data_IF_725962954452
#
_entry.id   IF_725962954452
#
_cell.length_a   1.000
_cell.length_b   1.000
_cell.length_c   1.000
_cell.angle_alpha   90.00
_cell.angle_beta   90.00
_cell.angle_gamma   90.00
#
_symmetry.space_group_name_H-M   'P 1'
#
loop_
_entity.id
_entity.type
_entity.pdbx_description
1 polymer ?
#
# COMPACT_ATOMS: atom_id res chain seq x y z
N UNK A 1 40.33 40.90 12.31
CA UNK A 1 40.11 39.72 12.89
C UNK A 1 39.52 38.90 11.82
N UNK A 2 39.29 37.46 12.40
CA UNK A 2 38.80 36.90 11.45
C UNK A 2 37.28 36.67 11.75
N UNK A 3 35.85 36.64 11.07
CA UNK A 3 34.41 36.75 11.25
C UNK A 3 33.85 35.28 11.26
N UNK A 4 33.37 34.73 12.31
CA UNK A 4 33.26 33.26 12.74
C UNK A 4 31.72 33.21 11.36
N UNK A 5 32.28 32.70 10.96
CA UNK A 5 30.79 31.76 10.00
C UNK A 5 30.15 30.08 10.54
N UNK A 6 28.99 30.78 10.76
CA UNK A 6 28.19 29.61 10.71
C UNK A 6 27.71 28.92 9.92
N UNK A 7 27.37 27.52 10.09
CA UNK A 7 26.92 26.60 8.51
C UNK A 7 25.39 25.64 9.26
N UNK A 8 24.23 26.10 8.75
CA UNK A 8 23.80 25.16 9.24
C UNK A 8 22.74 24.41 7.78
N UNK A 9 22.31 23.15 7.77
CA UNK A 9 22.24 22.38 7.14
C UNK A 9 20.23 21.78 7.38
N UNK A 10 19.85 22.26 6.30
CA UNK A 10 18.75 21.82 6.25
C UNK A 10 18.17 20.18 5.20
N UNK A 11 17.97 19.29 6.18
CA UNK A 11 17.75 18.10 5.61
C UNK A 11 16.42 17.49 5.80
N UNK A 12 15.33 17.05 4.80
CA UNK A 12 13.88 16.50 5.02
C UNK A 12 14.36 15.26 5.60
N UNK A 13 13.73 15.37 6.97
CA UNK A 13 13.43 13.54 7.80
C UNK A 13 12.34 12.90 6.96
N UNK A 14 12.79 12.11 7.32
CA UNK A 14 12.16 11.02 6.25
C UNK A 14 11.77 9.19 7.16
N UNK A 15 10.69 9.48 7.58
CA UNK A 15 10.13 7.99 8.61
C UNK A 15 9.61 7.11 7.40
N UNK A 16 9.91 5.88 7.52
CA UNK A 16 9.83 4.94 7.00
C UNK A 16 9.48 3.80 7.83
N UNK A 17 8.29 3.23 6.99
CA UNK A 17 7.61 1.94 7.94
C UNK A 17 6.99 0.80 7.29
N UNK A 18 7.09 -0.52 7.61
CA UNK A 18 6.48 -1.45 6.51
C UNK A 18 5.16 -2.31 6.80
N UNK A 19 4.61 -2.39 6.47
CA UNK A 19 3.02 -2.98 6.84
C UNK A 19 2.46 -4.81 6.26
N UNK A 20 2.63 -5.44 7.04
CA UNK A 20 2.23 -7.23 6.42
C UNK A 20 1.04 -7.42 6.27
N UNK A 21 0.18 -7.02 5.05
CA UNK A 21 -1.34 -7.44 5.30
C UNK A 21 -1.44 -8.99 4.56
N UNK A 22 -2.12 -9.53 5.75
CA UNK A 22 -2.54 -11.26 5.58
C UNK A 22 -3.51 -11.09 5.69
N UNK A 23 -4.14 -12.05 4.37
CA UNK A 23 -5.40 -12.05 4.09
C UNK A 23 -5.47 -13.79 4.40
N UNK A 24 -6.35 -13.75 5.40
CA UNK A 24 -7.32 -15.79 5.33
C UNK A 24 -8.08 -15.69 5.70
N UNK A 25 -8.40 -17.19 4.75
CA UNK A 25 -9.05 -17.36 4.02
C UNK A 25 -9.99 -16.44 2.80
N UNK A 26 -9.23 -16.40 2.00
CA UNK A 26 -9.32 -15.27 0.65
C UNK A 26 -10.73 -15.68 -0.12
N UNK A 27 -10.64 -17.64 -0.51
CA UNK A 27 -11.90 -17.71 -1.08
C UNK A 27 -13.21 -17.02 -0.61
N UNK A 28 -13.31 -17.58 0.51
CA UNK A 28 -14.53 -16.94 1.48
C UNK A 28 -14.86 -15.77 1.13
N UNK A 29 -13.98 -14.56 1.11
CA UNK A 29 -14.05 -13.45 1.22
C UNK A 29 -14.26 -12.57 -0.26
N UNK A 30 -14.15 -13.31 -1.16
CA UNK A 30 -13.61 -13.40 -2.50
C UNK A 30 -15.47 -13.66 -2.89
N UNK A 31 -16.27 -14.15 -2.27
CA UNK A 31 -17.41 -14.45 -2.61
C UNK A 31 -18.50 -13.14 -2.29
N UNK A 32 -17.84 -12.55 -1.34
CA UNK A 32 -18.29 -10.55 -1.19
C UNK A 32 -18.03 -10.01 -2.48
N UNK A 33 -18.68 -9.54 -3.38
CA UNK A 33 -18.87 -8.92 -4.78
C UNK A 33 -18.50 -7.45 -4.24
N UNK A 34 -17.59 -6.87 -4.81
CA UNK A 34 -17.54 -5.40 -4.73
C UNK A 34 -17.22 -5.11 -3.18
N UNK A 35 -16.82 -5.99 -2.58
CA UNK A 35 -16.15 -5.51 -0.90
C UNK A 35 -14.80 -5.60 -0.98
N UNK A 36 -14.56 -4.37 -0.46
CA UNK A 36 -12.97 -4.41 0.09
C UNK A 36 -12.80 -5.10 1.12
N UNK A 37 -11.78 -5.82 1.14
CA UNK A 37 -10.47 -6.62 2.27
C UNK A 37 -9.73 -5.58 2.59
N UNK A 38 -9.86 -5.47 3.95
CA UNK A 38 -8.94 -4.22 4.42
C UNK A 38 -8.26 -4.60 5.32
N UNK A 39 -6.71 -3.97 5.46
CA UNK A 39 -5.94 -4.22 6.46
C UNK A 39 -6.47 -2.92 7.49
N UNK A 40 -6.22 -3.25 8.84
CA UNK A 40 -6.01 -2.71 9.91
C UNK A 40 -5.62 -1.06 9.84
N UNK A 41 -5.42 -0.09 10.19
CA UNK A 41 -4.75 0.90 10.01
C UNK A 41 -3.59 0.86 10.77
N UNK A 42 -2.27 1.35 10.38
CA UNK A 42 -1.27 1.45 10.67
C UNK A 42 -0.33 2.70 10.40
N UNK A 43 0.29 3.05 11.29
CA UNK A 43 1.04 4.42 11.64
C UNK A 43 2.44 4.18 10.86
N UNK A 44 2.85 5.18 9.78
CA UNK A 44 4.27 5.80 9.55
C UNK A 44 4.19 7.49 9.52
N UNK A 45 5.41 7.79 9.95
CA UNK A 45 5.08 9.56 10.20
C UNK A 45 4.04 9.86 10.87
N UNK A 46 3.95 9.69 12.04
CA UNK A 46 2.40 10.09 12.59
C UNK A 46 1.10 9.83 12.27
N UNK A 47 1.07 9.18 11.19
CA UNK A 47 -0.29 9.55 9.89
C UNK A 47 -0.70 8.05 9.60
N UNK A 48 -1.72 7.73 9.83
CA UNK A 48 -2.92 6.28 9.70
C UNK A 48 -2.87 6.32 8.44
N UNK A 49 -2.75 5.14 7.97
CA UNK A 49 -2.75 4.43 6.41
C UNK A 49 -3.42 2.92 6.37
N UNK A 50 -3.81 2.77 5.32
CA UNK A 50 -4.99 1.20 4.39
C UNK A 50 -4.58 0.62 3.79
N UNK A 51 -4.35 -0.32 3.54
CA UNK A 51 -4.35 -0.93 2.17
C UNK A 51 -5.67 -1.97 2.05
N UNK A 52 -6.09 -1.83 1.10
CA UNK A 52 -7.49 -2.91 1.12
C UNK A 52 -7.20 -3.55 -0.96
N UNK A 53 -7.77 -4.73 -0.40
CA UNK A 53 -8.31 -4.92 -1.83
C UNK A 53 -9.42 -5.78 -2.12
N UNK A 54 -10.07 -5.58 -3.25
CA UNK A 54 -11.31 -5.71 -3.83
C UNK A 54 -11.05 -6.90 -5.08
N UNK A 55 -10.97 -8.21 -4.75
CA UNK A 55 -10.67 -9.50 -5.22
C UNK A 55 -11.61 -9.66 -7.04
N UNK A 56 -13.02 -8.91 -7.04
CA UNK A 56 -13.87 -8.72 -8.03
C UNK A 56 -14.32 -7.63 -8.33
N UNK A 57 -14.05 -6.70 -9.26
CA UNK A 57 -14.50 -5.40 -9.63
C UNK A 57 -15.53 -5.83 -9.91
N UNK A 58 -16.87 -4.84 -9.85
CA UNK A 58 -17.86 -4.57 -10.52
C UNK A 58 -18.11 -3.92 -11.21
N UNK A 59 -17.30 -3.57 -11.91
CA UNK A 59 -17.25 -2.09 -13.44
C UNK A 59 -17.38 -3.18 -14.78
N UNK A 60 -18.27 -2.23 -15.48
CA UNK A 60 -18.77 -2.55 -16.81
C UNK A 60 -17.57 -2.37 -18.11
N UNK A 61 -16.33 -1.90 -17.42
CA UNK A 61 -15.08 -1.53 -18.44
C UNK A 61 -14.32 -2.67 -18.26
N UNK A 62 -13.75 -3.63 -16.65
CA UNK A 62 -13.52 -4.32 -16.87
C UNK A 62 -14.01 -5.58 -16.12
N UNK A 63 -13.64 -6.70 -16.70
CA UNK A 63 -14.03 -7.67 -16.23
C UNK A 63 -13.72 -8.14 -15.18
N UNK A 64 -14.91 -9.35 -14.80
CA UNK A 64 -14.24 -9.76 -13.14
C UNK A 64 -13.12 -10.27 -13.18
N UNK A 65 -12.21 -10.58 -13.84
CA UNK A 65 -11.07 -11.04 -13.88
C UNK A 65 -10.10 -10.25 -13.68
N UNK A 66 -10.28 -9.10 -13.18
CA UNK A 66 -9.69 -7.88 -12.93
C UNK A 66 -9.33 -7.71 -10.43
N UNK A 67 -8.41 -7.92 -10.28
CA UNK A 67 -8.11 -7.40 -8.63
C UNK A 67 -8.06 -6.05 -8.58
N UNK A 68 -8.57 -5.16 -7.79
CA UNK A 68 -8.05 -3.56 -7.43
C UNK A 68 -7.44 -3.82 -6.11
N UNK A 69 -6.17 -3.07 -6.09
CA UNK A 69 -5.33 -2.49 -4.74
C UNK A 69 -5.78 -1.53 -4.82
N UNK A 70 -5.68 -0.79 -3.40
CA UNK A 70 -6.02 0.33 -3.21
C UNK A 70 -5.10 0.46 -1.93
N UNK A 71 -4.52 2.24 -1.86
CA UNK A 71 -3.76 2.46 -0.76
C UNK A 71 -4.57 4.00 -0.12
N UNK A 72 -4.93 4.18 1.20
CA UNK A 72 -5.88 5.03 1.86
C UNK A 72 -4.93 5.75 2.66
N UNK A 73 -4.85 7.17 2.92
CA UNK A 73 -4.84 7.96 3.83
C UNK A 73 -5.87 8.48 4.52
N UNK A 74 -5.28 7.74 6.00
CA UNK A 74 -6.68 7.75 6.89
C UNK A 74 -5.98 8.98 7.69
N UNK A 75 -5.08 9.97 7.92
CA UNK A 75 -4.52 11.33 8.78
C UNK A 75 -5.62 12.13 8.49
N UNK A 76 -5.09 13.26 8.81
CA UNK A 76 -6.45 14.68 9.01
C UNK A 76 -5.76 15.79 8.99
N UNK A 77 -4.38 15.86 8.50
CA UNK A 77 -3.27 16.75 7.46
C UNK A 77 -2.92 16.36 6.92
N UNK A 78 -2.65 17.02 5.67
CA UNK A 78 -1.55 17.09 4.40
C UNK A 78 -0.27 16.68 4.88
N UNK A 79 0.02 15.38 4.11
CA UNK A 79 1.61 14.78 3.99
C UNK A 79 1.82 14.19 2.76
N UNK A 80 3.58 14.85 2.46
CA UNK A 80 4.19 14.25 1.30
C UNK A 80 4.30 12.24 1.61
N UNK A 81 4.20 11.38 0.88
CA UNK A 81 4.80 10.52 0.94
C UNK A 81 4.72 9.61 -0.13
N UNK A 82 5.52 8.36 -0.21
CA UNK A 82 6.04 7.55 -1.38
C UNK A 82 5.58 6.34 -0.78
N UNK A 83 5.25 5.59 -1.78
CA UNK A 83 4.85 3.82 -1.14
C UNK A 83 4.84 2.81 -2.28
N UNK A 84 5.33 1.88 -1.40
CA UNK A 84 5.58 0.78 -2.94
C UNK A 84 4.81 -0.42 -1.97
N UNK A 85 3.74 -1.42 -2.99
CA UNK A 85 3.41 -2.55 -2.69
C UNK A 85 4.00 -3.48 -3.53
N UNK A 86 4.04 -4.70 -2.49
CA UNK A 86 4.80 -5.80 -3.20
C UNK A 86 4.19 -7.37 -2.61
N UNK A 87 4.28 -8.29 -3.14
CA UNK A 87 3.72 -9.61 -2.92
C UNK A 87 4.59 -10.17 -2.49
N UNK A 88 4.48 -10.89 -1.56
CA UNK A 88 5.20 -12.23 -1.05
C UNK A 88 4.61 -13.53 -2.21
N UNK A 89 5.73 -14.12 -1.96
CA UNK A 89 5.99 -15.52 -2.47
C UNK A 89 6.12 -16.22 -1.59
N UNK A 90 4.89 -17.02 -0.82
CA UNK A 90 4.68 -17.95 0.22
C UNK A 90 6.12 -19.12 -0.03
N UNK A 91 6.32 -19.07 -0.96
CA UNK A 91 7.06 -20.64 -1.12
C UNK A 91 8.58 -20.56 -0.16
N UNK A 92 8.66 -18.94 -0.56
CA UNK A 92 10.18 -18.78 -0.29
C UNK A 92 10.18 -17.62 0.33
N UNK A 93 9.23 -16.74 1.00
CA UNK A 93 9.08 -15.54 1.88
C UNK A 93 9.59 -14.38 1.05
N UNK A 94 10.14 -14.68 0.17
CA UNK A 94 10.46 -13.37 -0.76
C UNK A 94 9.71 -12.29 -1.49
N UNK A 95 9.51 -10.82 -1.38
CA UNK A 95 8.77 -10.32 -1.35
C UNK A 95 9.43 -9.24 -2.70
N UNK A 96 8.01 -9.48 -3.55
CA UNK A 96 8.01 -8.87 -4.91
C UNK A 96 7.66 -7.29 -5.33
N UNK A 97 8.11 -6.24 -5.53
CA UNK A 97 7.85 -5.34 -6.36
C UNK A 97 6.51 -5.12 -6.99
N UNK A 98 5.47 -4.90 -6.85
CA UNK A 98 4.25 -5.01 -7.56
C UNK A 98 3.77 -3.25 -8.31
N UNK A 99 4.33 -2.32 -7.46
CA UNK A 99 3.97 -0.93 -7.75
C UNK A 99 4.72 -0.15 -6.74
N UNK A 100 5.44 0.39 -7.51
CA UNK A 100 6.19 1.86 -6.48
C UNK A 100 5.35 2.83 -7.15
N UNK A 101 5.09 4.18 -6.18
CA UNK A 101 4.68 5.39 -6.34
C UNK A 101 6.04 6.61 -5.69
N UNK A 102 6.41 7.43 -6.69
CA UNK A 102 6.53 8.34 -6.08
C UNK A 102 6.54 9.42 -5.07
N UNK A 103 7.23 10.00 -4.26
CA UNK A 103 6.68 11.11 -3.14
C UNK A 103 5.95 11.78 -4.11
N UNK A 104 3.96 12.05 -3.58
CA UNK A 104 2.99 12.61 -3.40
C UNK A 104 2.58 12.87 -2.36
N UNK A 105 1.59 14.22 -2.65
CA UNK A 105 0.81 14.66 -1.38
C UNK A 105 -0.44 13.96 -1.21
N UNK A 106 -0.80 13.50 -0.45
CA UNK A 106 -2.11 13.03 0.64
C UNK A 106 -2.49 14.33 1.36
N UNK A 107 -4.07 13.90 1.28
CA UNK A 107 -4.81 14.98 2.11
C UNK A 107 -6.34 13.97 2.51
N UNK A 108 -6.96 14.76 3.85
CA UNK A 108 -8.21 14.63 4.18
C UNK A 108 -9.23 14.21 2.92
N UNK A 109 -8.91 15.47 1.52
CA UNK A 109 -9.91 15.42 0.40
C UNK A 109 -9.72 14.37 -0.69
N UNK A 110 -8.95 13.93 -0.38
CA UNK A 110 -7.95 12.82 -1.28
C UNK A 110 -7.60 11.81 -0.72
N UNK A 111 -8.38 11.38 -0.05
CA UNK A 111 -7.55 9.73 0.75
C UNK A 111 -6.99 9.04 0.20
N UNK A 112 -7.81 8.31 -0.92
CA UNK A 112 -7.59 7.30 -1.85
C UNK A 112 -6.66 7.61 -2.91
N UNK A 113 -5.92 6.66 -2.97
CA UNK A 113 -5.70 6.51 -4.89
C UNK A 113 -5.66 5.09 -4.82
N UNK A 114 -6.21 4.68 -6.08
CA UNK A 114 -6.56 3.31 -6.71
C UNK A 114 -5.01 3.04 -7.39
N UNK A 115 -4.40 2.18 -6.77
CA UNK A 115 -3.37 1.69 -6.72
C UNK A 115 -2.96 0.07 -6.85
N UNK A 116 -2.44 -0.30 -8.39
CA UNK A 116 -2.70 -1.79 -8.87
C UNK A 116 -3.88 -2.04 -9.15
N UNK A 117 -4.36 -2.12 -10.61
CA UNK A 117 -4.95 -3.09 -11.12
C UNK A 117 -4.41 -3.90 -11.74
N UNK A 118 -4.94 -5.54 -11.49
CA UNK A 118 -3.81 -6.70 -11.97
C UNK A 118 -4.77 -7.70 -12.12
N UNK A 119 -4.58 -8.40 -13.40
CA UNK A 119 -5.16 -9.66 -13.18
C UNK A 119 -5.47 -10.74 -12.16
N UNK A 120 -6.04 -11.32 -11.87
CA UNK A 120 -6.61 -12.02 -10.78
C UNK A 120 -5.64 -12.96 -10.58
N UNK A 121 -5.57 -13.89 -11.98
CA UNK A 121 -4.34 -14.93 -11.86
C UNK A 121 -2.90 -14.43 -11.35
N UNK A 122 -2.48 -12.80 -11.47
CA UNK A 122 -1.78 -12.70 -10.76
C UNK A 122 -1.37 -12.91 -9.30
N UNK A 123 -3.02 -12.40 -8.49
CA UNK A 123 -2.43 -12.71 -7.30
C UNK A 123 -2.87 -14.29 -6.62
N UNK A 124 -3.83 -15.08 -7.84
CA UNK A 124 -4.09 -16.48 -7.28
C UNK A 124 -2.87 -17.83 -8.28
N UNK A 125 -2.22 -17.01 -7.96
CA UNK A 125 -0.39 -17.49 -8.76
C UNK A 125 -0.63 -18.23 -7.33
N UNK A 126 -0.42 -20.02 -7.77
CA UNK A 126 0.55 -20.49 -6.53
C UNK A 126 1.37 -20.07 -5.65
N UNK A 127 1.92 -19.57 -6.37
CA UNK A 127 3.31 -18.67 -5.68
C UNK A 127 2.98 -17.72 -4.51
N UNK A 128 1.27 -16.56 -4.82
CA UNK A 128 1.16 -15.95 -3.73
C UNK A 128 -0.13 -16.16 -3.21
N UNK A 129 -1.21 -17.20 -3.38
CA UNK A 129 -1.97 -17.51 -2.80
C UNK A 129 -2.03 -19.07 -2.56
N UNK A 130 -1.93 -19.34 -1.50
CA UNK A 130 -1.23 -20.40 -1.07
C UNK A 130 -2.21 -20.94 0.76
N UNK A 131 -2.54 -21.77 0.75
CA UNK A 131 -3.38 -22.14 2.09
C UNK A 131 -4.44 -21.14 2.33
N UNK A 132 -5.42 -20.96 1.45
CA UNK A 132 -6.31 -20.15 1.41
C UNK A 132 -5.92 -18.50 1.89
N UNK A 133 -4.62 -18.60 1.80
CA UNK A 133 -3.93 -16.80 1.86
C UNK A 133 -3.13 -16.25 0.95
N UNK A 134 -3.50 -14.72 1.43
CA UNK A 134 -2.71 -14.08 0.23
C UNK A 134 -1.88 -12.67 1.33
N UNK A 135 -0.44 -12.56 0.94
CA UNK A 135 0.20 -11.56 1.92
C UNK A 135 0.57 -10.45 0.70
N UNK A 136 0.35 -9.32 1.60
CA UNK A 136 1.05 -8.24 0.86
C UNK A 136 1.51 -7.33 1.47
N UNK A 137 2.96 -7.17 1.10
CA UNK A 137 3.96 -5.71 2.06
C UNK A 137 3.59 -4.85 1.21
N UNK A 138 3.49 -3.84 2.30
CA UNK A 138 3.73 -2.02 1.93
C UNK A 138 4.38 -1.44 2.66
N UNK A 139 5.77 -1.07 2.10
CA UNK A 139 6.28 0.04 2.53
C UNK A 139 5.84 1.49 1.99
N UNK A 140 6.05 2.05 2.89
CA UNK A 140 5.56 3.76 3.42
C UNK A 140 6.98 4.96 3.60
N UNK A 141 7.20 5.27 3.07
CA UNK A 141 8.16 6.76 3.52
C UNK A 141 7.45 8.14 3.38
N UNK A 142 7.16 8.80 4.68
CA UNK A 142 6.81 9.59 4.77
C UNK A 142 8.06 10.89 4.72
N UNK A 143 7.84 12.04 3.99
CA UNK A 143 9.04 13.12 4.50
C UNK A 143 8.46 13.82 4.89
N UNK A 144 8.63 14.34 5.92
CA UNK A 144 8.65 15.80 7.10
C UNK A 144 9.58 16.93 6.83
N UNK A 145 9.12 18.03 6.59
CA UNK A 145 9.38 19.22 5.95
C UNK A 145 8.89 20.41 6.53
#
# INVERSE_FOLDING_TARGET
MPIPTTISTCTPETEQGKHVFRIVGYSQQRVLRGMFIRSAIFTVGGHGWVVSLCPEMIDKVFDADWVLVSFMFMGTSEVRASFELKFVDQCTGVSFSVHKEAPMTFSPNCRSKTVLLKKRSVFESPNYLRDDCLTIECVVAVTNG
#
